data_IF_752178598162
#
_entry.id   IF_752178598162
#
_cell.length_a   1.000
_cell.length_b   1.000
_cell.length_c   1.000
_cell.angle_alpha   90.00
_cell.angle_beta   90.00
_cell.angle_gamma   90.00
#
_symmetry.space_group_name_H-M   'P 1'
#
loop_
_entity.id
_entity.type
_entity.pdbx_description
1 polymer ?
#
# COMPACT_ATOMS: atom_id res chain seq x y z
N UNK A 1 2.63 -11.69 -3.43
CA UNK A 1 2.39 -11.17 -4.60
C UNK A 1 3.43 -10.66 -5.07
N UNK A 2 3.77 -10.22 -6.85
CA UNK A 2 5.12 -10.38 -7.85
C UNK A 2 5.92 -9.07 -6.83
N UNK A 3 7.21 -9.48 -7.05
CA UNK A 3 8.02 -8.34 -6.43
C UNK A 3 7.83 -6.91 -7.18
N UNK A 4 8.00 -7.07 -8.43
CA UNK A 4 7.60 -5.88 -8.96
C UNK A 4 6.39 -4.92 -8.75
N UNK A 5 5.31 -5.97 -8.73
CA UNK A 5 3.89 -5.03 -7.85
C UNK A 5 4.27 -4.58 -6.74
N UNK A 6 4.74 -5.20 -5.97
CA UNK A 6 5.18 -4.77 -4.63
C UNK A 6 5.73 -3.50 -4.70
N UNK A 7 7.16 -3.41 -5.69
CA UNK A 7 7.97 -2.04 -5.56
C UNK A 7 6.98 -0.89 -6.29
N UNK A 8 6.29 -0.97 -7.30
CA UNK A 8 5.43 0.20 -7.90
C UNK A 8 4.27 0.34 -6.72
N UNK A 9 3.96 -1.04 -6.14
CA UNK A 9 2.87 -0.14 -5.09
C UNK A 9 3.35 0.50 -3.78
N UNK A 10 4.78 0.19 -3.62
CA UNK A 10 5.60 1.17 -2.63
C UNK A 10 6.07 2.19 -3.03
N UNK A 11 6.56 2.46 -4.46
CA UNK A 11 6.98 3.86 -4.98
C UNK A 11 5.50 4.59 -5.42
N UNK A 12 4.33 4.20 -5.29
CA UNK A 12 2.94 5.04 -5.33
C UNK A 12 2.84 5.60 -3.79
N UNK A 13 2.36 4.44 -2.95
CA UNK A 13 2.62 4.65 -1.63
C UNK A 13 3.51 5.96 -1.39
N UNK A 14 5.25 5.78 -1.15
CA UNK A 14 5.98 6.76 -1.00
C UNK A 14 5.69 8.65 -1.51
N UNK A 15 5.43 8.40 -2.99
CA UNK A 15 5.10 9.70 -3.60
C UNK A 15 4.31 10.18 -2.60
N UNK A 16 2.74 9.25 -2.36
CA UNK A 16 1.44 9.71 -1.63
C UNK A 16 2.10 10.43 -0.32
N UNK A 17 2.90 9.95 0.55
CA UNK A 17 2.91 10.00 1.60
C UNK A 17 3.97 11.34 1.65
N UNK A 18 4.77 11.35 0.61
CA UNK A 18 5.56 13.02 0.39
C UNK A 18 4.60 14.06 0.46
N UNK A 19 3.40 13.69 -0.69
CA UNK A 19 2.71 14.65 -0.46
C UNK A 19 1.57 14.90 0.81
N UNK A 20 0.93 14.12 1.06
CA UNK A 20 0.11 14.10 2.28
C UNK A 20 1.22 14.73 3.59
N UNK A 21 2.77 14.75 3.52
CA UNK A 21 3.35 15.74 4.44
C UNK A 21 3.80 16.82 3.90
N UNK A 22 3.78 16.83 3.14
CA UNK A 22 3.88 18.54 2.40
C UNK A 22 2.44 18.84 3.07
N UNK A 23 1.52 18.60 2.50
CA UNK A 23 0.25 18.92 2.98
C UNK A 23 -0.16 19.17 4.21
N UNK A 24 0.45 18.47 5.42
CA UNK A 24 0.42 18.48 7.12
C UNK A 24 1.71 20.05 6.93
N UNK A 25 2.43 19.73 6.32
CA UNK A 25 3.28 21.01 6.55
C UNK A 25 2.67 22.00 6.09
N UNK A 26 1.82 22.79 5.83
CA UNK A 26 0.87 23.76 4.87
C UNK A 26 1.94 24.22 3.81
N UNK A 27 2.89 23.32 3.10
CA UNK A 27 4.21 23.69 2.10
C UNK A 27 3.36 22.94 0.85
N UNK A 28 2.60 22.04 0.57
CA UNK A 28 2.31 21.80 -0.50
C UNK A 28 0.89 22.59 -1.71
N UNK A 29 2.06 23.13 -2.81
CA UNK A 29 1.27 24.32 -3.59
C UNK A 29 0.10 23.42 -4.16
N UNK A 30 -1.27 23.81 -4.52
CA UNK A 30 -1.88 23.44 -5.40
C UNK A 30 -1.95 24.08 -6.62
N UNK A 31 -1.18 25.30 -6.77
CA UNK A 31 -1.04 26.04 -7.97
C UNK A 31 -2.57 27.38 -8.41
N UNK A 32 -2.72 27.91 -7.06
CA UNK A 32 -4.25 28.81 -7.41
C UNK A 32 -4.06 29.30 -8.61
N UNK A 33 -5.27 29.55 -8.80
CA UNK A 33 -5.64 30.03 -10.39
C UNK A 33 -5.70 29.35 -11.88
N UNK A 34 -4.17 27.85 -11.53
CA UNK A 34 -4.44 27.56 -12.17
C UNK A 34 -4.28 25.75 -11.97
N UNK A 35 -5.11 25.40 -11.33
CA UNK A 35 -5.62 24.53 -10.26
C UNK A 35 -5.39 23.25 -11.23
N UNK A 36 -5.75 22.93 -12.29
CA UNK A 36 -6.37 22.34 -13.37
C UNK A 36 -5.00 21.80 -14.01
N UNK A 37 -4.61 23.18 -14.62
CA UNK A 37 -3.27 22.44 -15.34
C UNK A 37 -2.01 21.74 -14.71
N UNK A 38 -2.04 22.49 -13.04
CA UNK A 38 -1.01 22.14 -12.07
C UNK A 38 -1.59 20.50 -11.85
N UNK A 39 -2.79 20.13 -11.50
CA UNK A 39 -3.06 18.54 -11.43
C UNK A 39 -2.69 17.75 -12.25
N UNK A 40 -3.07 17.81 -13.46
CA UNK A 40 -2.30 17.59 -15.07
C UNK A 40 -1.13 17.30 -15.11
N UNK A 41 -0.53 18.23 -14.56
CA UNK A 41 0.93 18.47 -14.53
C UNK A 41 1.99 17.43 -13.52
N UNK A 42 1.19 17.33 -11.94
CA UNK A 42 1.22 16.89 -11.05
C UNK A 42 1.14 15.19 -11.49
N UNK A 43 0.15 14.96 -12.32
CA UNK A 43 0.07 13.61 -12.39
C UNK A 43 0.73 12.82 -13.87
N UNK A 44 1.20 13.69 -14.66
CA UNK A 44 2.33 13.26 -15.68
C UNK A 44 3.61 13.34 -14.75
N UNK A 45 3.98 14.13 -14.17
CA UNK A 45 4.98 13.97 -13.19
C UNK A 45 5.37 12.63 -12.08
N UNK A 46 3.82 11.97 -12.15
CA UNK A 46 4.14 10.84 -11.21
C UNK A 46 3.90 10.07 -12.09
N UNK A 47 3.40 9.93 -13.15
CA UNK A 47 3.07 8.42 -14.19
C UNK A 47 4.65 8.26 -14.39
N UNK A 48 5.28 9.46 -15.12
CA UNK A 48 6.85 9.49 -15.60
C UNK A 48 7.86 9.23 -14.21
N UNK A 49 7.55 9.92 -12.91
CA UNK A 49 8.70 9.15 -11.98
C UNK A 49 8.26 7.43 -11.58
N UNK A 50 6.74 6.69 -11.93
CA UNK A 50 6.94 5.68 -11.50
C UNK A 50 7.16 4.48 -12.76
N UNK A 51 8.36 5.28 -13.96
CA UNK A 51 8.32 4.41 -14.83
C UNK A 51 9.53 3.11 -14.53
N UNK A 52 10.15 3.04 -13.76
CA UNK A 52 11.24 2.16 -13.49
C UNK A 52 10.45 0.91 -12.58
N UNK A 53 9.56 1.37 -12.04
CA UNK A 53 8.87 0.38 -11.33
C UNK A 53 7.74 0.05 -11.93
N UNK A 54 7.11 0.39 -13.18
CA UNK A 54 6.19 -0.03 -14.10
C UNK A 54 6.90 -1.30 -14.99
N UNK A 55 8.25 -0.38 -14.93
CA UNK A 55 9.23 -1.66 -16.12
C UNK A 55 9.55 -2.62 -15.46
N UNK A 56 9.69 -2.71 -13.99
CA UNK A 56 10.25 -3.85 -13.27
C UNK A 56 8.60 -4.76 -12.91
N UNK A 57 7.21 -4.16 -12.76
CA UNK A 57 5.73 -4.63 -12.54
C UNK A 57 5.55 -5.77 -13.78
N UNK A 58 5.82 -4.90 -15.16
CA UNK A 58 4.97 -5.17 -16.13
C UNK A 58 6.11 -5.85 -17.29
N UNK A 59 7.36 -6.05 -16.98
CA UNK A 59 8.09 -6.02 -17.90
C UNK A 59 9.23 -4.82 -18.51
N UNK A 60 10.43 -5.30 -19.19
CA UNK A 60 11.27 -3.87 -19.53
C UNK A 60 11.10 -2.77 -20.90
N UNK A 61 9.50 -3.65 -21.31
CA UNK A 61 8.83 -2.98 -22.55
C UNK A 61 7.91 -2.21 -21.69
N UNK A 62 7.42 -2.47 -20.87
CA UNK A 62 6.23 -1.79 -20.29
C UNK A 62 6.32 -0.36 -19.97
N UNK A 63 5.11 0.11 -20.94
CA UNK A 63 4.81 1.61 -21.04
C UNK A 63 3.41 1.82 -20.68
N UNK A 64 2.78 2.58 -19.96
CA UNK A 64 1.39 3.57 -19.60
C UNK A 64 1.69 4.95 -20.29
N UNK A 65 0.80 5.04 -21.07
CA UNK A 65 0.50 6.24 -21.94
C UNK A 65 -0.24 7.19 -21.18
N UNK A 66 -0.22 8.26 -21.15
CA UNK A 66 -1.04 9.35 -21.41
C UNK A 66 -0.77 10.56 -22.43
N UNK A 67 -2.78 10.66 -22.94
CA UNK A 67 -2.59 10.77 -23.99
C UNK A 67 -1.55 12.40 -24.85
N UNK A 68 -1.34 13.03 -24.21
CA UNK A 68 -0.71 14.80 -23.90
C UNK A 68 0.50 14.79 -23.82
N UNK A 69 1.21 13.30 -23.45
CA UNK A 69 2.71 13.15 -23.56
C UNK A 69 3.41 13.53 -24.59
N UNK A 70 4.57 15.15 -24.62
CA UNK A 70 5.43 14.91 -25.67
C UNK A 70 6.15 14.17 -26.18
N UNK A 71 7.00 13.18 -25.17
CA UNK A 71 7.30 11.92 -25.96
C UNK A 71 7.31 10.96 -26.60
N UNK A 72 6.74 11.19 -27.30
CA UNK A 72 6.10 10.07 -28.39
C UNK A 72 6.58 9.67 -29.77
N UNK A 73 7.38 8.28 -29.29
CA UNK A 73 7.22 7.65 -30.85
C UNK A 73 6.23 6.19 -30.42
N UNK A 74 6.18 5.88 -31.39
CA UNK A 74 4.89 4.98 -32.34
C UNK A 74 5.58 3.43 -31.93
N UNK A 75 4.24 2.60 -31.95
CA UNK A 75 4.86 1.19 -31.17
C UNK A 75 6.03 -0.04 -30.82
N UNK A 76 6.94 1.07 -29.87
CA UNK A 76 7.95 0.48 -29.25
C UNK A 76 7.14 -1.05 -28.25
N UNK A 77 7.77 -1.52 -27.53
CA UNK A 77 7.90 -2.66 -26.73
C UNK A 77 6.83 -2.47 -25.76
N UNK A 78 5.74 -3.79 -25.72
CA UNK A 78 4.63 -3.86 -24.34
C UNK A 78 4.11 -2.74 -23.87
N UNK A 79 3.69 -2.15 -24.98
CA UNK A 79 2.46 -0.46 -24.76
C UNK A 79 1.27 -1.10 -23.65
N UNK A 80 0.77 0.06 -22.73
CA UNK A 80 -0.28 -0.45 -22.49
C UNK A 80 -1.73 -0.39 -23.83
N UNK A 81 -2.58 -0.89 -23.78
CA UNK A 81 -3.61 -0.50 -25.13
C UNK A 81 -4.54 0.34 -24.34
N UNK A 82 -4.91 0.86 -22.63
CA UNK A 82 -4.86 1.68 -22.25
C UNK A 82 -4.70 3.13 -22.27
N UNK A 83 -4.77 3.94 -22.24
CA UNK A 83 -4.55 5.25 -22.49
C UNK A 83 -5.44 6.17 -21.44
N UNK A 84 -5.14 6.99 -20.37
CA UNK A 84 -5.98 8.20 -19.85
C UNK A 84 -5.22 9.72 -20.73
N UNK A 85 -6.40 10.50 -21.07
CA UNK A 85 -6.58 11.70 -21.49
C UNK A 85 -6.77 12.61 -20.22
N UNK A 86 -6.04 13.81 -19.90
CA UNK A 86 -6.88 14.60 -18.73
C UNK A 86 -6.86 15.99 -19.70
N UNK A 87 -8.48 16.63 -19.87
CA UNK A 87 -8.25 17.62 -20.05
C UNK A 87 -8.94 18.78 -19.26
N UNK A 88 -8.01 19.80 -19.55
CA UNK A 88 -8.20 20.65 -18.27
C UNK A 88 -9.74 22.30 -18.74
N UNK A 89 -10.46 22.30 -18.09
CA UNK A 89 -11.77 22.94 -18.15
C UNK A 89 -11.82 23.86 -16.91
N UNK A 90 -10.83 24.26 -16.59
CA UNK A 90 -10.44 25.66 -15.70
C UNK A 90 -10.77 25.02 -14.11
N UNK A 91 -12.14 25.08 -13.47
CA UNK A 91 -12.54 24.48 -12.81
C UNK A 91 -12.05 22.78 -12.43
N UNK A 92 -12.14 22.34 -13.00
CA UNK A 92 -12.72 20.73 -13.20
C UNK A 92 -11.55 20.27 -14.62
N UNK A 93 -10.85 19.07 -13.76
CA UNK A 93 -10.19 18.31 -14.65
C UNK A 93 -11.09 16.99 -15.08
N UNK A 94 -11.26 16.77 -16.69
CA UNK A 94 -12.20 15.43 -17.41
C UNK A 94 -11.16 14.77 -17.40
N UNK A 95 -11.43 13.19 -16.56
CA UNK A 95 -10.75 12.38 -16.62
C UNK A 95 -11.43 11.28 -18.37
N UNK A 96 -10.86 11.15 -19.14
CA UNK A 96 -11.35 10.19 -20.44
C UNK A 96 -10.17 8.82 -20.73
N UNK A 97 -11.12 7.38 -20.37
CA UNK A 97 -9.89 6.02 -20.82
C UNK A 97 -10.36 5.96 -22.22
N UNK A 98 -9.33 5.51 -22.76
CA UNK A 98 -8.82 5.36 -24.23
C UNK A 98 -8.56 3.41 -24.50
N UNK A 99 -9.17 2.65 -25.21
CA UNK A 99 -8.41 1.54 -25.35
C UNK A 99 -8.24 1.23 -26.75
N UNK A 100 -7.08 0.77 -27.18
CA UNK A 100 -6.13 0.36 -28.45
C UNK A 100 -6.57 -0.77 -28.89
N UNK A 101 -7.98 -0.87 -29.74
CA UNK A 101 -8.42 -2.29 -30.12
C UNK A 101 -8.07 -2.31 -31.81
N UNK A 102 -7.81 -2.56 -32.19
CA UNK A 102 -6.97 -3.62 -33.63
C UNK A 102 -6.49 -2.50 -34.19
N UNK A 103 -5.65 -1.53 -33.52
CA UNK A 103 -4.82 -0.30 -34.31
C UNK A 103 -5.46 0.97 -33.91
N UNK A 104 -7.19 0.43 -33.60
CA UNK A 104 -7.95 1.59 -33.61
C UNK A 104 -8.09 2.07 -32.03
N UNK A 105 -8.00 3.60 -31.58
CA UNK A 105 -8.24 4.29 -30.39
C UNK A 105 -9.85 4.12 -29.89
N UNK A 106 -10.82 3.46 -29.05
CA UNK A 106 -11.94 3.08 -28.78
C UNK A 106 -11.86 3.79 -26.95
N UNK A 107 -13.21 4.51 -26.80
CA UNK A 107 -13.49 4.97 -24.75
C UNK A 107 -13.69 4.30 -24.91
N UNK A 108 -13.21 3.65 -23.43
CA UNK A 108 -13.57 2.17 -22.56
C UNK A 108 -14.10 3.32 -20.96
N UNK A 109 -15.38 3.06 -21.77
CA UNK A 109 -16.46 3.87 -20.09
C UNK A 109 -16.52 2.58 -19.36
N UNK A 110 -16.38 1.03 -19.66
CA UNK A 110 -16.64 -0.24 -19.04
C UNK A 110 -15.68 -0.11 -17.67
N UNK A 111 -14.67 0.51 -18.08
CA UNK A 111 -13.27 0.61 -17.21
C UNK A 111 -13.43 1.73 -16.16
N UNK A 112 -14.94 2.33 -15.81
CA UNK A 112 -14.90 2.97 -14.63
C UNK A 112 -13.97 4.28 -14.40
N UNK A 113 -13.84 4.70 -15.25
CA UNK A 113 -12.51 5.50 -15.13
C UNK A 113 -12.72 7.30 -15.57
N UNK A 114 -13.86 7.30 -16.28
CA UNK A 114 -14.29 8.47 -16.75
C UNK A 114 -15.41 9.13 -15.77
N UNK A 115 -14.50 10.72 -15.19
CA UNK A 115 -15.18 11.27 -14.19
C UNK A 115 -14.68 13.05 -14.07
N UNK A 116 -15.57 13.52 -13.52
CA UNK A 116 -15.18 14.89 -13.03
C UNK A 116 -14.19 15.13 -12.20
N UNK A 117 -13.40 16.13 -12.55
CA UNK A 117 -12.61 15.95 -10.65
C UNK A 117 -12.19 17.55 -10.82
N UNK A 118 -13.00 18.13 -9.24
CA UNK A 118 -13.18 19.43 -9.33
C UNK A 118 -12.14 19.83 -8.78
N UNK A 119 -11.51 20.81 -8.99
CA UNK A 119 -9.83 21.02 -8.76
C UNK A 119 -9.94 22.60 -8.10
N UNK A 120 -10.52 23.14 -8.50
CA UNK A 120 -11.04 23.99 -7.74
C UNK A 120 -11.78 24.58 -6.63
N UNK A 121 -11.05 25.45 -5.73
CA UNK A 121 -11.45 25.83 -4.10
C UNK A 121 -11.50 24.61 -3.69
N UNK A 122 -10.62 23.33 -3.77
CA UNK A 122 -10.58 22.61 -2.76
C UNK A 122 -9.72 22.59 -2.22
N UNK A 123 -9.85 21.78 -0.92
CA UNK A 123 -8.78 21.83 0.31
C UNK A 123 -7.57 20.71 -0.66
N UNK A 124 -6.44 21.28 -0.39
CA UNK A 124 -5.30 20.68 -0.60
C UNK A 124 -5.05 19.14 -0.52
N UNK A 125 -5.43 17.85 0.79
CA UNK A 125 -5.89 17.02 1.01
C UNK A 125 -6.97 16.13 0.23
N UNK A 126 -7.64 17.10 -0.45
CA UNK A 126 -8.67 16.54 -1.06
C UNK A 126 -7.73 16.75 -2.81
N UNK A 127 -7.33 17.29 -2.80
CA UNK A 127 -6.83 17.28 -4.42
C UNK A 127 -6.14 16.62 -4.43
N UNK A 128 -4.96 16.08 -3.29
CA UNK A 128 -4.23 14.71 -3.43
C UNK A 128 -4.66 13.44 -3.26
N UNK A 129 -5.63 13.55 -2.53
CA UNK A 129 -6.57 12.68 -3.14
C UNK A 129 -7.08 12.08 -4.34
N UNK A 130 -8.06 12.65 -4.65
CA UNK A 130 -8.06 12.80 -6.36
C UNK A 130 -7.00 12.47 -7.21
N UNK A 131 -5.53 13.29 -7.27
CA UNK A 131 -4.51 12.63 -7.81
C UNK A 131 -3.94 11.48 -7.96
N UNK A 132 -3.57 10.85 -6.11
CA UNK A 132 -3.47 9.81 -5.94
C UNK A 132 -4.70 8.50 -6.73
N UNK A 133 -5.57 8.92 -6.21
CA UNK A 133 -6.83 7.97 -6.59
C UNK A 133 -6.57 7.68 -8.18
N UNK A 134 -6.52 8.87 -8.56
CA UNK A 134 -7.02 8.75 -10.39
C UNK A 134 -5.55 8.14 -11.33
N UNK A 135 -4.71 8.59 -10.37
CA UNK A 135 -3.42 8.11 -11.00
C UNK A 135 -3.58 6.25 -10.35
N UNK A 136 -3.53 5.51 -9.24
CA UNK A 136 -4.06 4.11 -8.87
C UNK A 136 -4.81 3.63 -9.74
N UNK A 137 -5.98 4.34 -9.65
CA UNK A 137 -7.21 3.60 -10.82
C UNK A 137 -6.47 3.61 -12.08
N UNK A 138 -5.66 4.64 -12.65
CA UNK A 138 -5.58 4.34 -13.94
C UNK A 138 -4.43 3.12 -14.34
N UNK A 139 -3.95 2.98 -13.24
CA UNK A 139 -2.04 2.01 -13.35
C UNK A 139 -2.72 1.01 -12.92
N UNK A 140 -3.86 0.24 -12.19
CA UNK A 140 -4.39 -1.22 -12.32
C UNK A 140 -5.50 -1.44 -13.55
N UNK A 141 -6.14 -0.18 -14.77
CA UNK A 141 -6.68 -0.84 -15.57
C UNK A 141 -5.54 -0.69 -16.55
N UNK A 142 -4.69 0.07 -16.51
CA UNK A 142 -3.41 -0.13 -17.78
C UNK A 142 -2.28 -1.20 -17.88
N UNK A 143 -2.23 -1.70 -16.39
CA UNK A 143 -1.11 -2.80 -16.06
C UNK A 143 -2.01 -4.23 -16.02
N UNK A 144 -3.45 -4.19 -15.83
CA UNK A 144 -4.35 -5.15 -15.03
C UNK A 144 -3.76 -5.48 -14.03
N UNK A 145 -3.49 -4.88 -12.92
CA UNK A 145 -2.57 -5.32 -11.66
C UNK A 145 -3.72 -4.97 -10.75
N UNK A 146 -3.93 -5.20 -9.68
CA UNK A 146 -4.77 -5.22 -8.29
C UNK A 146 -3.80 -4.40 -6.98
N UNK A 147 -3.78 -3.25 -7.01
CA UNK A 147 -2.57 -2.36 -6.54
C UNK A 147 -2.67 -2.30 -4.56
N UNK A 148 -3.77 -2.42 -4.32
CA UNK A 148 -4.78 -2.79 -3.26
C UNK A 148 -4.33 -1.32 -2.45
N UNK A 149 -4.53 -0.22 -3.06
CA UNK A 149 -4.03 0.96 -2.54
C UNK A 149 -5.58 1.67 -2.65
N UNK A 150 -6.58 1.37 -2.04
CA UNK A 150 -8.03 1.95 -1.86
C UNK A 150 -7.98 2.35 -0.47
N UNK A 151 -8.48 4.06 -0.40
CA UNK A 151 -8.88 4.65 0.50
C UNK A 151 -7.26 5.02 1.25
N UNK A 152 -7.57 5.62 2.57
CA UNK A 152 -6.72 6.09 3.62
C UNK A 152 -5.99 4.45 4.36
N UNK A 153 -6.84 3.17 4.32
CA UNK A 153 -6.34 2.23 5.15
C UNK A 153 -5.06 1.41 4.65
N UNK A 154 -4.44 1.66 3.89
CA UNK A 154 -3.27 1.34 3.62
C UNK A 154 -2.24 2.43 4.26
N UNK A 155 -2.46 2.98 4.45
CA UNK A 155 -1.17 4.15 5.46
C UNK A 155 -1.27 3.88 6.28
N UNK A 156 -2.62 3.20 7.35
CA UNK A 156 -2.26 2.76 8.95
C UNK A 156 -2.04 1.53 8.67
N UNK A 157 -2.24 0.42 7.31
CA UNK A 157 -1.34 -0.69 7.66
C UNK A 157 0.40 -0.42 7.42
N UNK A 158 0.23 0.58 6.24
CA UNK A 158 1.91 0.97 6.12
C UNK A 158 2.83 1.37 7.07
N UNK A 159 1.98 2.30 8.14
CA UNK A 159 2.33 3.07 9.39
C UNK A 159 2.71 1.34 9.98
N UNK A 160 1.83 0.78 10.84
CA UNK A 160 2.17 -0.61 11.51
C UNK A 160 3.24 -1.43 10.64
N UNK A 161 2.88 -2.03 9.49
CA UNK A 161 4.22 -2.83 8.95
C UNK A 161 5.83 -2.09 9.18
N UNK A 162 5.59 -0.86 8.79
CA UNK A 162 7.46 -0.30 9.41
C UNK A 162 7.35 -0.17 11.11
N UNK A 163 6.37 0.25 12.12
CA UNK A 163 6.76 0.08 13.10
C UNK A 163 7.30 -1.43 13.55
N UNK A 164 6.24 -2.81 13.01
CA UNK A 164 6.80 -3.63 13.41
C UNK A 164 8.08 -4.12 12.62
N UNK A 165 8.67 -3.68 11.09
CA UNK A 165 9.87 -3.66 10.73
C UNK A 165 10.82 -3.22 11.58
N UNK A 166 10.79 -1.98 12.21
CA UNK A 166 11.41 -1.16 12.89
C UNK A 166 11.87 -1.91 14.16
N UNK A 167 10.96 -2.60 15.05
CA UNK A 167 10.66 -2.59 16.67
C UNK A 167 11.04 -4.08 17.15
N UNK A 168 10.31 -4.69 15.75
CA UNK A 168 10.51 -6.47 16.31
C UNK A 168 8.94 -6.63 17.19
N UNK A 169 7.91 -5.69 17.05
CA UNK A 169 6.40 -5.09 17.91
C UNK A 169 5.44 -5.15 16.76
N UNK A 170 3.79 -5.74 17.51
CA UNK A 170 2.70 -4.88 17.26
C UNK A 170 2.76 -3.57 17.62
N UNK A 171 2.79 -2.66 16.96
CA UNK A 171 2.04 -0.98 17.41
C UNK A 171 0.42 -1.74 17.65
N UNK A 172 0.14 -0.51 18.61
CA UNK A 172 -1.89 -0.44 19.09
C UNK A 172 -2.49 0.34 17.72
N UNK A 173 -3.33 0.49 17.68
CA UNK A 173 -4.76 1.01 16.84
C UNK A 173 -4.18 2.30 16.99
N UNK A 174 -4.34 2.89 17.80
CA UNK A 174 -4.00 4.59 18.61
C UNK A 174 -2.81 4.51 18.81
N UNK A 175 -1.80 4.03 18.91
CA UNK A 175 -0.57 4.07 18.57
C UNK A 175 0.03 4.36 16.96
N UNK A 176 -0.39 3.49 16.06
CA UNK A 176 -0.87 4.03 14.10
C UNK A 176 -1.23 5.24 14.37
N UNK A 177 -2.48 5.06 14.60
CA UNK A 177 -3.20 6.68 14.46
C UNK A 177 -2.66 7.66 14.80
N UNK A 178 -2.27 8.03 16.05
CA UNK A 178 -1.04 9.14 16.39
C UNK A 178 -0.16 9.49 15.64
N UNK A 179 0.75 8.19 15.07
CA UNK A 179 1.48 8.15 13.69
C UNK A 179 1.40 8.63 12.77
N UNK A 180 0.33 8.25 12.01
CA UNK A 180 -0.30 8.77 11.12
C UNK A 180 -0.50 9.93 11.17
N UNK A 181 -1.45 10.34 11.60
CA UNK A 181 -2.30 11.79 12.07
C UNK A 181 -1.44 13.05 12.50
N UNK A 182 -0.16 12.26 12.72
CA UNK A 182 1.51 13.63 13.43
C UNK A 182 1.88 13.73 12.01
N UNK A 183 2.48 12.86 11.35
CA UNK A 183 3.27 12.72 10.10
C UNK A 183 2.32 13.54 8.61
N UNK A 184 1.12 12.14 8.77
CA UNK A 184 0.67 12.75 7.39
C UNK A 184 -0.85 13.86 7.55
N UNK A 185 -1.83 14.61 6.81
CA UNK A 185 -2.87 14.69 6.87
C UNK A 185 -4.00 14.45 6.50
N UNK A 186 -4.11 13.25 7.06
CA UNK A 186 -5.10 12.02 6.97
C UNK A 186 -6.43 12.65 7.63
N UNK A 187 -8.10 12.16 7.59
CA UNK A 187 -9.15 13.19 7.92
C UNK A 187 -9.83 12.25 8.56
N UNK A 188 -9.61 10.79 8.35
CA UNK A 188 -10.47 9.38 9.08
C UNK A 188 -10.11 10.44 10.69
N UNK A 189 -11.52 9.42 10.89
CA UNK A 189 -11.59 10.02 12.48
C UNK A 189 -11.44 8.60 13.34
N UNK A 190 -11.11 8.18 14.48
CA UNK A 190 -10.32 7.24 15.38
C UNK A 190 -10.97 6.32 15.19
N UNK A 191 -12.34 6.36 15.70
CA UNK A 191 -13.80 5.34 15.26
C UNK A 191 -14.08 4.64 14.34
N UNK A 192 -13.55 5.49 12.89
CA UNK A 192 -13.72 4.70 11.86
C UNK A 192 -12.28 3.85 11.58
N UNK A 193 -10.92 4.43 11.67
CA UNK A 193 -9.63 3.27 12.12
C UNK A 193 -9.87 2.30 13.12
N UNK A 194 -10.11 2.48 13.90
CA UNK A 194 -10.75 1.13 15.31
C UNK A 194 -11.63 0.45 14.45
N UNK A 195 -12.88 0.64 13.75
CA UNK A 195 -13.97 -0.21 13.43
C UNK A 195 -12.94 -0.67 12.07
N UNK A 196 -12.36 -0.76 11.39
CA UNK A 196 -11.78 -0.87 10.29
C UNK A 196 -10.20 -1.98 10.90
N UNK A 197 -9.90 -1.53 12.14
CA UNK A 197 -8.66 -2.56 12.27
C UNK A 197 -8.82 -2.93 13.75
N UNK A 198 -9.58 -2.54 14.59
CA UNK A 198 -10.02 -3.04 15.87
C UNK A 198 -10.48 -4.52 16.22
N UNK A 199 -10.94 -5.62 17.11
CA UNK A 199 -11.67 -6.47 16.97
C UNK A 199 -12.83 -6.18 16.88
N UNK A 200 -13.18 -7.62 15.66
CA UNK A 200 -14.60 -7.66 14.82
C UNK A 200 -15.56 -8.14 16.82
N UNK A 201 -16.75 -7.91 16.97
CA UNK A 201 -17.18 -8.22 17.64
C UNK A 201 -17.78 -10.02 17.34
N UNK A 202 -17.41 -10.80 18.10
CA UNK A 202 -17.38 -12.31 17.71
C UNK A 202 -16.65 -13.23 17.28
N UNK A 203 -15.23 -12.88 16.98
CA UNK A 203 -13.75 -13.78 16.97
C UNK A 203 -13.38 -13.78 17.89
N UNK A 204 -13.27 -14.70 18.03
CA UNK A 204 -12.65 -15.12 19.49
C UNK A 204 -11.06 -14.90 19.31
N UNK A 205 -10.12 -14.48 19.55
CA UNK A 205 -8.41 -14.92 19.53
C UNK A 205 -8.15 -15.58 20.14
N UNK A 206 -7.10 -16.50 18.98
CA UNK A 206 -6.59 -17.81 20.21
C UNK A 206 -5.79 -17.21 20.78
N UNK A 207 -5.95 -16.72 22.07
CA UNK A 207 -5.25 -16.51 23.52
C UNK A 207 -5.48 -15.89 24.38
N UNK A 208 -6.36 -16.31 25.37
CA UNK A 208 -7.46 -15.50 26.16
C UNK A 208 -7.09 -14.13 27.16
N UNK A 209 -8.00 -13.14 27.22
CA UNK A 209 -8.34 -13.16 28.58
C UNK A 209 -10.05 -12.79 28.34
N UNK A 210 -10.39 -13.81 29.29
CA UNK A 210 -11.84 -13.54 29.54
C UNK A 210 -11.96 -12.66 30.55
N UNK A 211 -12.09 -11.01 30.76
CA UNK A 211 -12.68 -10.26 31.34
C UNK A 211 -13.82 -9.17 30.51
N UNK A 212 -14.88 -9.72 31.46
CA UNK A 212 -15.98 -9.05 31.43
C UNK A 212 -16.13 -7.66 31.83
N UNK A 213 -17.18 -6.62 32.00
CA UNK A 213 -17.47 -5.53 32.22
C UNK A 213 -17.19 -3.98 31.94
N UNK A 214 -17.21 -3.33 31.10
CA UNK A 214 -17.47 -1.82 31.42
C UNK A 214 -16.50 -0.76 31.83
N UNK A 215 -15.79 -0.68 30.51
CA UNK A 215 -14.84 0.33 30.78
C UNK A 215 -14.79 1.52 29.69
N UNK A 216 -14.67 2.74 29.62
CA UNK A 216 -14.81 3.53 28.99
C UNK A 216 -13.62 4.06 28.07
N UNK A 217 -13.19 3.89 26.73
CA UNK A 217 -12.35 4.60 26.21
C UNK A 217 -11.04 4.16 26.20
N UNK A 218 -10.31 3.03 26.82
CA UNK A 218 -9.37 2.44 27.00
C UNK A 218 -8.47 1.54 26.60
N UNK A 219 -9.68 0.42 26.54
CA UNK A 219 -9.36 -0.51 26.03
C UNK A 219 -8.95 -0.52 24.46
N UNK A 220 -9.47 0.19 23.65
CA UNK A 220 -9.53 0.21 22.04
C UNK A 220 -8.13 1.02 21.34
N UNK A 221 -7.38 1.95 22.76
CA UNK A 221 -6.61 2.31 22.29
C UNK A 221 -4.97 1.44 22.46
N UNK A 222 -5.16 0.44 23.31
CA UNK A 222 -4.21 -1.16 23.52
C UNK A 222 -4.28 -2.11 22.71
N UNK A 223 -5.23 -1.78 21.80
CA UNK A 223 -5.62 -3.26 20.83
C UNK A 223 -4.43 -2.96 19.38
N UNK A 224 -3.57 -4.44 19.97
CA UNK A 224 -2.91 -4.59 18.83
C UNK A 224 -2.90 -4.39 16.89
N UNK A 225 -2.72 -3.78 16.31
CA UNK A 225 -2.86 -3.85 14.80
C UNK A 225 -1.88 -4.61 14.74
N UNK A 226 -2.46 -6.07 14.01
CA UNK A 226 -1.63 -7.60 13.59
C UNK A 226 -2.43 -7.49 12.27
N UNK A 227 -1.14 -7.49 11.56
CA UNK A 227 -1.35 -7.46 9.86
C UNK A 227 -1.26 -9.16 9.82
N UNK A 228 -1.99 -9.61 8.48
CA UNK A 228 -1.67 -11.01 8.40
C UNK A 228 -0.55 -11.13 7.11
N UNK A 229 -0.09 -11.91 7.17
CA UNK A 229 1.23 -12.60 5.97
C UNK A 229 0.70 -12.10 5.03
N UNK A 230 -0.75 -12.16 4.19
CA UNK A 230 -1.18 -11.72 3.10
C UNK A 230 -1.09 -9.96 3.16
N UNK A 231 -1.58 -9.29 4.40
CA UNK A 231 -1.66 -7.88 4.29
C UNK A 231 -0.05 -7.29 4.39
N UNK A 232 0.99 -8.29 4.72
CA UNK A 232 2.64 -7.95 5.00
C UNK A 232 3.15 -8.29 3.61
N UNK A 233 2.46 -8.83 2.86
CA UNK A 233 3.69 -9.57 1.33
C UNK A 233 3.08 -8.12 0.34
N UNK A 234 2.50 -7.27 0.70
CA UNK A 234 2.30 -6.12 0.13
C UNK A 234 3.38 -4.77 0.15
N UNK A 235 3.95 -4.87 1.63
CA UNK A 235 4.60 -3.88 1.66
C UNK A 235 6.22 -4.06 1.39
N UNK A 236 6.78 -3.27 0.89
CA UNK A 236 8.45 -3.54 0.47
C UNK A 236 9.18 -3.98 2.01
N UNK A 237 9.18 -3.24 2.60
CA UNK A 237 9.22 -3.21 4.09
C UNK A 237 9.41 -4.20 4.53
N UNK A 238 8.79 -5.30 4.48
CA UNK A 238 8.44 -6.28 4.94
C UNK A 238 9.45 -7.61 4.68
N UNK A 239 9.46 -7.59 3.26
CA UNK A 239 9.53 -8.39 2.55
C UNK A 239 11.24 -9.44 2.79
N UNK A 240 12.06 -8.84 3.95
CA UNK A 240 13.25 -9.77 4.12
C UNK A 240 12.21 -10.80 5.05
N UNK A 241 11.88 -10.08 6.00
CA UNK A 241 10.80 -11.21 7.53
C UNK A 241 10.20 -11.79 6.79
N UNK A 242 9.45 -11.76 5.28
CA UNK A 242 8.65 -12.99 4.87
C UNK A 242 9.58 -13.80 4.44
N UNK A 243 10.64 -13.10 3.64
CA UNK A 243 12.09 -14.26 3.07
C UNK A 243 12.10 -15.25 4.40
N UNK A 244 12.64 -14.34 5.47
CA UNK A 244 13.07 -15.56 6.90
C UNK A 244 12.07 -16.51 7.22
N UNK A 245 10.51 -15.79 7.17
CA UNK A 245 9.43 -16.95 7.41
C UNK A 245 9.39 -17.83 6.44
N UNK A 246 9.41 -18.11 5.45
CA UNK A 246 9.05 -18.86 4.46
C UNK A 246 10.60 -19.76 4.52
N UNK A 247 12.11 -19.45 4.16
CA UNK A 247 12.94 -20.14 4.90
C UNK A 247 12.85 -21.40 5.81
N UNK A 248 12.15 -20.87 6.99
CA UNK A 248 11.68 -21.12 8.13
C UNK A 248 10.96 -22.34 8.10
N UNK A 249 9.99 -22.15 7.35
CA UNK A 249 8.72 -22.63 7.29
C UNK A 249 9.21 -24.32 6.33
N UNK A 250 10.08 -24.27 5.42
CA UNK A 250 10.73 -24.97 4.62
C UNK A 250 11.77 -25.75 5.93
N UNK A 251 12.41 -25.52 6.67
CA UNK A 251 13.54 -26.12 8.21
C UNK A 251 12.25 -27.01 8.50
N UNK A 252 11.34 -26.18 9.13
CA UNK A 252 9.93 -27.02 9.66
C UNK A 252 9.81 -28.34 9.00
N UNK A 253 9.61 -28.13 8.17
CA UNK A 253 9.00 -29.13 6.98
C UNK A 253 9.82 -30.23 6.82
N UNK A 254 11.35 -30.13 6.78
CA UNK A 254 12.10 -30.76 7.03
C UNK A 254 12.74 -31.69 7.85
N UNK A 255 12.40 -31.01 9.23
CA UNK A 255 13.23 -31.46 10.39
C UNK A 255 11.35 -32.51 10.97
N UNK A 256 10.53 -32.47 10.23
CA UNK A 256 9.49 -32.77 10.79
C UNK A 256 9.42 -34.10 9.93
N UNK A 257 10.00 -34.48 9.46
CA UNK A 257 10.18 -35.89 8.28
C UNK A 257 10.98 -36.31 8.65
N UNK A 258 11.94 -35.78 9.70
CA UNK A 258 12.69 -36.46 10.51
C UNK A 258 12.42 -36.40 12.46
N UNK A 259 11.40 -36.14 12.48
CA UNK A 259 10.73 -36.14 13.63
C UNK A 259 11.66 -35.42 15.03
N UNK A 260 12.45 -34.10 14.25
CA UNK A 260 13.51 -33.36 15.33
C UNK A 260 12.82 -31.87 15.58
N UNK A 261 12.46 -31.63 16.99
CA UNK A 261 12.75 -30.51 17.49
C UNK A 261 13.45 -29.60 16.67
N UNK A 262 13.26 -28.29 16.19
CA UNK A 262 14.18 -26.87 15.63
C UNK A 262 14.28 -26.06 16.83
N UNK A 263 15.21 -25.63 17.13
CA UNK A 263 15.41 -24.43 17.94
C UNK A 263 15.69 -23.14 17.28
N UNK A 264 15.01 -22.09 18.32
CA UNK A 264 15.39 -20.34 17.87
C UNK A 264 16.61 -20.11 17.60
N UNK A 265 18.02 -20.56 18.22
CA UNK A 265 19.26 -20.34 18.16
C UNK A 265 19.65 -21.28 16.93
N UNK A 266 19.63 -22.42 16.67
CA UNK A 266 19.68 -23.05 15.47
C UNK A 266 19.32 -22.59 14.11
N UNK A 267 18.53 -21.67 14.23
CA UNK A 267 16.92 -21.36 13.20
C UNK A 267 18.29 -19.55 13.05
N UNK A 268 18.78 -19.14 14.02
CA UNK A 268 19.20 -17.75 13.72
C UNK A 268 20.88 -18.32 13.23
N UNK A 269 21.34 -19.44 13.61
CA UNK A 269 22.60 -19.74 13.36
C UNK A 269 22.73 -20.23 11.99
N UNK A 270 21.84 -21.15 11.25
CA UNK A 270 21.82 -21.60 9.89
C UNK A 270 21.34 -20.32 8.83
N UNK A 271 20.37 -19.52 9.55
CA UNK A 271 20.08 -18.45 8.36
C UNK A 271 20.76 -17.29 8.62
N UNK A 272 21.83 -16.83 9.44
CA UNK A 272 22.74 -15.72 10.04
C UNK A 272 21.95 -14.37 10.55
N UNK A 273 20.63 -14.86 11.43
CA UNK A 273 19.77 -13.99 11.50
C UNK A 273 20.48 -12.92 12.76
N UNK A 274 19.93 -12.20 12.68
CA UNK A 274 20.43 -11.10 14.37
C UNK A 274 19.14 -10.87 15.28
N UNK A 275 19.23 -10.64 16.23
CA UNK A 275 17.94 -10.49 17.29
C UNK A 275 16.63 -10.24 16.93
N UNK A 276 17.01 -8.66 16.16
CA UNK A 276 15.65 -8.34 16.01
C UNK A 276 14.64 -8.74 15.02
N UNK A 277 15.75 -9.62 13.58
CA UNK A 277 15.31 -10.60 12.57
C UNK A 277 14.44 -12.08 13.44
N UNK A 278 15.10 -12.80 14.43
CA UNK A 278 14.90 -13.67 15.23
C UNK A 278 13.38 -13.56 15.91
N UNK A 279 13.46 -12.41 16.52
CA UNK A 279 12.08 -11.88 17.37
C UNK A 279 10.92 -11.64 16.36
N UNK A 280 11.69 -10.65 15.50
CA UNK A 280 10.35 -10.80 13.95
C UNK A 280 10.13 -12.40 13.28
N UNK A 281 10.58 -12.77 13.69
CA UNK A 281 10.49 -14.14 12.87
C UNK A 281 9.22 -15.04 13.94
N UNK A 282 10.32 -15.06 15.02
CA UNK A 282 8.91 -15.56 16.33
C UNK A 282 7.72 -15.17 15.73
N UNK A 283 7.09 -13.71 16.23
CA UNK A 283 5.85 -13.11 15.79
C UNK A 283 5.06 -13.49 15.06
N UNK A 284 5.51 -13.80 13.88
CA UNK A 284 4.90 -14.63 12.38
C UNK A 284 5.11 -15.63 12.75
N UNK A 285 5.71 -16.80 13.06
CA UNK A 285 5.35 -17.83 13.59
C UNK A 285 3.96 -18.08 15.09
N UNK A 286 3.69 -17.32 15.47
CA UNK A 286 2.99 -17.43 16.75
C UNK A 286 1.32 -17.36 15.83
N UNK A 287 1.46 -16.69 14.85
CA UNK A 287 0.29 -16.47 14.12
C UNK A 287 0.14 -17.83 12.72
N UNK A 288 0.97 -18.79 13.04
CA UNK A 288 1.03 -20.18 12.25
C UNK A 288 1.31 -21.34 13.32
N UNK A 289 0.11 -21.71 13.77
CA UNK A 289 0.30 -22.74 14.99
C UNK A 289 0.39 -24.02 14.48
N UNK A 290 0.13 -23.97 12.95
CA UNK A 290 0.94 -25.65 11.89
C UNK A 290 2.41 -25.50 12.14
N UNK A 291 2.58 -24.65 12.26
CA UNK A 291 4.51 -24.33 12.40
C UNK A 291 5.19 -24.33 13.46
N UNK A 292 4.83 -23.83 14.56
CA UNK A 292 5.14 -23.32 15.95
C UNK A 292 3.75 -23.34 16.89
N UNK A 293 4.53 -24.76 17.65
CA UNK A 293 3.24 -25.45 18.64
C UNK A 293 3.19 -24.91 20.17
N UNK A 294 4.82 -24.25 20.29
CA UNK A 294 4.80 -23.90 21.40
C UNK A 294 4.51 -22.42 21.83
N UNK A 295 4.90 -21.25 20.96
CA UNK A 295 4.26 -20.36 21.17
C UNK A 295 5.86 -19.07 21.90
N UNK A 296 6.61 -19.99 21.77
CA UNK A 296 7.83 -19.24 22.51
C UNK A 296 9.14 -19.28 21.20
#
# INVERSE_FOLDING_TARGET
MQPGIVGLRGAIAAAWEEDLRAVRQDSFDVGRGREALFFIQRFYGLISGLRPQIQRAWGPGGHVHVVDSPELGGPGPRVSQSRIRLRNHGELVVVELFSYINGTSQPNHEAGLDREIRVADVEPLVFVTELYRAAVDFLQVALNLDLLLGGSAWLYEHVAANYFVTTGKWASVGEVYRRATREFAVADSFESVLSSFGPKPGVESPGGSNGSNGSNGSAADSEEMRLSIEQLQRFLETQADLDNFLRVVQVAVAADQEDRPVTSTEIADSLGLDSLAVTKLGRLLTESPDVCREGE
#
